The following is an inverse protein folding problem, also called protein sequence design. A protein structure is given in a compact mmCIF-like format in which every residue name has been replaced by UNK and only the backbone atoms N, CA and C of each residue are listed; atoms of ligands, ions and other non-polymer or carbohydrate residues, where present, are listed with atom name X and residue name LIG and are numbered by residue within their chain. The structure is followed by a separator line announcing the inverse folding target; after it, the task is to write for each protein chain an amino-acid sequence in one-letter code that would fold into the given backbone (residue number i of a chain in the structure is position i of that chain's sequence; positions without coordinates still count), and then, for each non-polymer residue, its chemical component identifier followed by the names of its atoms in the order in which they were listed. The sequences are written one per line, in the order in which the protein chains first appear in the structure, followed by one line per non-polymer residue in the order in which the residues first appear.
data_IF_431250383029
#
_entry.id   IF_431250383029
#
_cell.length_a   1.000
_cell.length_b   1.000
_cell.length_c   1.000
_cell.angle_alpha   90.00
_cell.angle_beta   90.00
_cell.angle_gamma   90.00
#
_symmetry.space_group_name_H-M   'P 1'
#
loop_
_entity.id
_entity.type
_entity.pdbx_description
1 polymer ?
#
# COMPACT_ATOMS: atom_id res chain seq x y z
N UNK A 1 -7.06 -7.15 -14.32
CA UNK A 1 -7.90 -6.03 -14.23
C UNK A 1 -8.02 -5.22 -12.63
N UNK A 2 -8.14 -4.05 -12.86
CA UNK A 2 -8.03 -2.87 -11.85
C UNK A 2 -9.76 -3.24 -11.44
N UNK A 3 -9.63 -4.18 -10.13
CA UNK A 3 -11.26 -3.76 -9.85
C UNK A 3 -11.61 -3.11 -9.32
N UNK A 4 -13.32 -2.51 -9.70
CA UNK A 4 -13.25 -1.08 -9.33
C UNK A 4 -13.93 -1.38 -7.94
N UNK A 5 -12.74 -0.52 -7.30
CA UNK A 5 -13.27 -0.40 -5.25
C UNK A 5 -14.59 0.04 -5.29
N UNK A 6 -15.20 -0.13 -4.36
CA UNK A 6 -16.52 -0.78 -4.00
C UNK A 6 -17.14 0.65 -3.73
N UNK A 7 -18.27 1.09 -3.96
CA UNK A 7 -19.01 2.33 -3.70
C UNK A 7 -19.84 2.45 -1.74
N UNK A 8 -18.78 2.36 -0.78
CA UNK A 8 -19.18 2.68 0.34
C UNK A 8 -18.93 3.87 0.61
N UNK A 9 -19.09 4.16 1.76
CA UNK A 9 -19.32 5.19 2.47
C UNK A 9 -17.92 5.37 2.98
N UNK A 10 -17.15 6.29 2.39
CA UNK A 10 -15.38 6.53 3.19
C UNK A 10 -15.16 7.38 4.57
N UNK A 11 -16.49 8.09 4.80
CA UNK A 11 -16.65 8.98 6.27
C UNK A 11 -15.76 7.73 7.48
N UNK A 12 -14.54 8.65 7.70
CA UNK A 12 -14.00 7.79 8.64
C UNK A 12 -12.91 6.76 7.84
N UNK A 13 -12.87 6.38 6.75
CA UNK A 13 -12.12 5.32 6.29
C UNK A 13 -10.77 5.24 5.91
N UNK A 14 -10.07 5.34 7.55
CA UNK A 14 -8.15 5.18 7.81
C UNK A 14 -7.80 4.42 6.39
N UNK A 15 -8.30 2.82 6.06
CA UNK A 15 -7.40 2.63 5.13
C UNK A 15 -7.86 2.69 3.90
N UNK A 16 -9.00 3.45 3.60
CA UNK A 16 -9.17 4.01 1.97
C UNK A 16 -8.02 5.13 2.35
N UNK A 17 -8.10 6.17 3.08
CA UNK A 17 -7.32 7.45 3.05
C UNK A 17 -5.48 6.48 3.11
N UNK A 18 -4.95 5.77 3.93
CA UNK A 18 -3.76 5.46 3.63
C UNK A 18 -3.68 4.55 1.99
N UNK A 19 -4.59 3.93 1.96
CA UNK A 19 -4.43 3.20 0.46
C UNK A 19 -4.04 4.17 -0.88
N UNK A 20 -4.52 5.27 -0.39
CA UNK A 20 -4.65 6.35 -1.58
C UNK A 20 -3.43 7.22 -1.38
N UNK A 21 -2.64 7.09 0.02
CA UNK A 21 -1.49 7.96 0.08
C UNK A 21 -0.05 7.39 0.02
N UNK A 22 -0.78 5.60 0.07
CA UNK A 22 0.73 4.73 -1.02
C UNK A 22 0.80 5.17 -2.23
N UNK A 23 -0.39 5.06 -2.78
CA UNK A 23 -0.68 4.89 -4.19
C UNK A 23 -0.32 6.34 -4.69
N UNK A 24 -0.37 7.69 -4.05
CA UNK A 24 0.41 8.91 -4.65
C UNK A 24 1.77 8.92 -4.17
N UNK A 25 2.03 8.23 -3.15
CA UNK A 25 4.15 8.47 -3.40
C UNK A 25 4.49 7.47 -4.01
N UNK A 26 3.53 6.18 -4.28
CA UNK A 26 4.10 5.24 -5.49
C UNK A 26 3.94 6.32 -6.77
N UNK A 27 3.21 7.45 -7.08
CA UNK A 27 3.23 7.83 -8.64
C UNK A 27 4.47 8.96 -8.42
N UNK A 28 4.70 9.58 -7.49
CA UNK A 28 5.71 10.35 -7.33
C UNK A 28 6.90 9.68 -7.41
N UNK A 29 7.22 8.49 -6.72
CA UNK A 29 8.46 7.86 -6.94
C UNK A 29 8.24 7.64 -8.60
N UNK A 30 7.30 6.95 -9.76
CA UNK A 30 7.52 6.92 -10.32
C UNK A 30 7.47 8.14 -11.54
N UNK A 31 7.13 9.28 -11.08
CA UNK A 31 7.49 10.68 -12.16
C UNK A 31 8.94 10.84 -11.73
N UNK A 32 9.19 10.44 -10.41
CA UNK A 32 10.91 10.82 -10.21
C UNK A 32 11.97 10.16 -10.85
N UNK A 33 11.89 8.72 -11.21
CA UNK A 33 12.18 7.91 -11.90
C UNK A 33 12.11 8.47 -13.30
N UNK A 34 10.74 8.48 -13.98
CA UNK A 34 10.88 8.89 -15.56
C UNK A 34 12.03 9.81 -15.70
N UNK A 35 11.73 10.96 -14.99
CA UNK A 35 12.63 12.49 -15.16
C UNK A 35 14.08 12.04 -14.52
N UNK A 36 14.43 10.96 -13.94
CA UNK A 36 15.96 10.86 -13.86
C UNK A 36 15.98 11.50 -12.83
N UNK A 37 15.62 11.49 -11.82
CA UNK A 37 16.13 12.44 -10.79
C UNK A 37 16.72 11.52 -9.67
N UNK A 38 17.85 10.85 -9.83
CA UNK A 38 18.47 9.88 -8.76
C UNK A 38 18.55 10.22 -7.68
N UNK A 39 18.86 11.54 -7.36
CA UNK A 39 19.05 12.11 -5.80
C UNK A 39 17.84 12.21 -5.22
N UNK A 40 16.40 12.00 -5.60
CA UNK A 40 15.56 11.90 -4.95
C UNK A 40 14.78 10.71 -5.23
N UNK A 41 15.73 9.34 -5.65
CA UNK A 41 15.19 7.94 -5.68
C UNK A 41 15.05 7.52 -3.93
N UNK A 42 16.07 7.79 -3.25
CA UNK A 42 16.34 7.42 -1.71
C UNK A 42 14.90 7.90 -1.12
N UNK A 43 14.71 9.74 -0.90
CA UNK A 43 13.96 9.47 -0.44
C UNK A 43 12.38 9.21 -0.77
N UNK A 44 12.14 9.22 -2.33
CA UNK A 44 10.77 8.55 -2.43
C UNK A 44 10.26 7.43 -1.79
N UNK A 45 11.09 6.29 -2.05
CA UNK A 45 10.99 5.16 -1.47
C UNK A 45 10.64 5.33 -0.05
N UNK A 46 11.49 5.98 0.37
CA UNK A 46 10.99 6.46 1.81
C UNK A 46 10.12 6.69 2.36
N UNK A 47 9.52 7.37 1.34
CA UNK A 47 8.08 7.95 1.69
C UNK A 47 7.01 6.72 1.43
N UNK A 48 7.44 6.26 0.42
CA UNK A 48 5.95 4.71 0.16
C UNK A 48 6.04 3.70 1.22
N UNK A 49 7.76 3.46 1.78
CA UNK A 49 7.69 2.66 3.28
C UNK A 49 6.79 3.15 4.38
N UNK A 50 6.94 4.65 4.24
CA UNK A 50 6.10 5.12 5.67
C UNK A 50 4.51 5.14 5.37
N UNK A 51 4.01 5.36 4.11
CA UNK A 51 2.82 5.47 3.98
C UNK A 51 2.44 3.99 4.32
N UNK A 52 3.37 3.37 3.65
CA UNK A 52 2.82 1.65 3.59
C UNK A 52 2.98 1.02 4.82
N UNK A 53 3.58 1.40 5.68
CA UNK A 53 3.58 1.37 7.80
C UNK A 53 2.36 1.56 7.97
N UNK A 54 1.78 2.74 7.27
CA UNK A 54 0.66 3.65 8.31
C UNK A 54 -0.34 2.58 7.35
N UNK A 55 -0.51 2.16 6.48
CA UNK A 55 -1.69 1.40 5.61
C UNK A 55 -1.72 -0.05 6.86
N UNK A 56 -0.92 -0.49 6.80
CA UNK A 56 -0.89 -1.88 7.46
C UNK A 56 -1.22 -1.78 8.69
N UNK A 57 -0.98 -0.25 9.38
CA UNK A 57 -1.36 0.24 10.95
C UNK A 57 -2.92 0.22 10.88
N UNK A 58 -3.20 1.11 9.74
CA UNK A 58 -4.59 1.36 9.85
C UNK A 58 -5.73 -0.06 9.87
N UNK A 59 -4.72 -0.80 9.42
CA UNK A 59 -5.89 -2.24 9.24
C UNK A 59 -5.51 -3.09 9.88
N UNK A 60 -4.34 -3.48 10.80
CA UNK A 60 -4.35 -3.88 12.06
C UNK A 60 -4.96 -3.25 13.20
N UNK A 61 -5.53 -2.10 13.35
CA UNK A 61 -6.60 -0.98 14.30
C UNK A 61 -8.00 -1.82 13.86
N UNK A 62 -8.30 -2.29 12.46
CA UNK A 62 -9.74 -2.85 12.26
C UNK A 62 -9.66 -4.12 12.47
N UNK A 63 -8.53 -4.98 12.48
CA UNK A 63 -8.39 -6.44 12.61
C UNK A 63 -9.49 -7.07 13.95
N UNK A 64 -9.29 -6.72 14.82
CA UNK A 64 -10.17 -7.22 16.15
C UNK A 64 -11.92 -7.04 16.06
N UNK A 65 -12.07 -6.19 14.96
CA UNK A 65 -13.48 -5.95 14.82
C UNK A 65 -14.21 -6.92 13.29
N UNK A 66 -13.15 -7.48 12.93
CA UNK A 66 -13.42 -8.57 11.77
C UNK A 66 -13.96 -9.61 12.16
N UNK A 67 -14.44 -10.53 11.54
CA UNK A 67 -14.89 -11.92 11.76
C UNK A 67 -13.51 -12.61 11.99
N UNK A 68 -13.45 -13.82 12.83
CA UNK A 68 -12.20 -14.54 13.10
C UNK A 68 -12.06 -15.16 11.55
N UNK A 69 -13.08 -15.15 10.64
CA UNK A 69 -12.69 -16.39 9.14
C UNK A 69 -11.65 -15.14 8.02
N UNK A 70 -12.11 -14.38 8.45
CA UNK A 70 -11.70 -13.42 7.38
C UNK A 70 -9.88 -12.89 7.78
N UNK A 71 -9.49 -13.23 8.94
CA UNK A 71 -8.14 -12.55 9.39
C UNK A 71 -6.97 -13.14 9.03
N UNK A 72 -7.02 -14.49 7.92
CA UNK A 72 -6.16 -14.99 7.35
C UNK A 72 -5.65 -14.79 6.24
N UNK A 73 -7.03 -14.02 5.34
CA UNK A 73 -6.79 -13.17 4.25
C UNK A 73 -6.23 -11.84 4.46
N UNK A 74 -6.58 -11.16 5.25
CA UNK A 74 -6.02 -10.26 5.72
C UNK A 74 -4.60 -10.05 6.51
N UNK A 75 -4.19 -10.76 6.75
CA UNK A 75 -2.89 -11.40 7.48
C UNK A 75 -1.53 -11.78 6.08
N UNK A 76 -2.47 -12.61 5.27
CA UNK A 76 -1.73 -12.63 3.67
C UNK A 76 -1.55 -11.75 2.59
N UNK A 77 -2.41 -10.67 2.95
CA UNK A 77 -2.36 -9.57 1.73
C UNK A 77 -1.43 -8.47 2.79
N UNK A 78 -1.17 -8.40 4.12
CA UNK A 78 -0.01 -7.48 4.66
C UNK A 78 1.51 -8.56 4.16
N UNK A 79 1.43 -9.65 4.08
CA UNK A 79 2.78 -10.40 4.27
C UNK A 79 2.91 -9.73 2.35
N UNK A 80 2.14 -10.11 1.63
CA UNK A 80 2.45 -9.41 0.55
C UNK A 80 3.09 -8.00 0.20
N UNK A 81 2.48 -7.17 0.62
CA UNK A 81 3.09 -5.39 0.77
C UNK A 81 4.06 -5.98 1.18
N UNK A 82 4.22 -6.51 2.29
CA UNK A 82 5.74 -6.40 3.53
C UNK A 82 6.92 -6.93 1.94
N UNK A 83 6.56 -7.82 1.36
CA UNK A 83 7.41 -8.73 0.55
C UNK A 83 7.64 -7.20 -0.65
N UNK A 84 6.49 -6.96 -0.92
CA UNK A 84 6.88 -5.98 -2.24
C UNK A 84 7.60 -4.80 -1.80
N UNK A 85 7.69 -4.08 -0.66
CA UNK A 85 8.27 -3.29 -0.07
C UNK A 85 9.75 -3.70 -0.08
N UNK A 86 10.21 -5.03 -0.05
CA UNK A 86 11.47 -5.16 0.26
C UNK A 86 11.94 -5.38 -0.89
N UNK A 87 11.58 -5.69 -1.76
CA UNK A 87 11.73 -5.91 -3.51
C UNK A 87 11.96 -4.43 -4.39
N UNK A 88 11.15 -3.40 -3.44
CA UNK A 88 11.10 -2.17 -3.90
C UNK A 88 12.84 -1.65 -3.79
N UNK A 89 13.09 -1.88 -2.24
CA UNK A 89 13.91 -1.28 -1.98
C UNK A 89 15.34 -2.33 -2.33
N UNK A 90 15.13 -3.58 -2.70
CA UNK A 90 16.38 -4.06 -3.50
C UNK A 90 16.34 -3.45 -4.63
N UNK A 91 15.54 -3.31 -5.57
CA UNK A 91 15.61 -2.53 -6.48
C UNK A 91 16.01 -0.96 -6.98
N UNK A 92 15.90 -0.73 -5.64
CA UNK A 92 16.52 0.64 -5.41
C UNK A 92 17.96 0.73 -5.27
N UNK A 93 18.58 -0.25 -4.27
CA UNK A 93 20.07 -0.82 -4.20
C UNK A 93 19.96 -1.08 -5.68
N UNK A 94 19.93 -1.76 -6.24
CA UNK A 94 20.73 -2.11 -8.30
C UNK A 94 20.64 -0.47 -8.96
N UNK A 95 19.79 0.09 -8.55
CA UNK A 95 19.46 1.20 -9.23
C UNK A 95 21.12 2.08 -8.93
N UNK A 96 21.31 1.97 -7.54
CA UNK A 96 22.17 2.98 -6.32
C UNK A 96 23.64 2.14 -7.18
N UNK A 97 23.75 0.96 -7.29
CA UNK A 97 24.98 0.26 -7.36
C UNK A 97 25.56 0.28 -8.78
N UNK A 98 24.20 0.50 -10.28
CA UNK A 98 24.90 0.60 -11.21
C UNK A 98 24.32 1.82 -12.08
N UNK A 99 24.40 3.25 -11.04
CA UNK A 99 24.28 4.36 -11.99
C UNK A 99 25.23 5.01 -12.62
N UNK A 100 25.10 5.17 -14.15
CA UNK A 100 25.79 5.97 -14.42
C UNK A 100 26.81 4.50 -15.69
N UNK A 101 25.98 3.43 -15.43
CA UNK A 101 26.08 2.36 -16.41
C UNK A 101 25.60 2.21 -17.77
N UNK A 102 25.69 1.33 -18.51
CA UNK A 102 24.73 0.77 -19.42
C UNK A 102 23.87 0.56 -18.72
N UNK A 103 23.96 -0.40 -17.90
CA UNK A 103 22.61 -0.91 -17.19
C UNK A 103 21.82 -0.51 -16.53
N UNK A 104 22.23 1.17 -16.66
CA UNK A 104 21.34 1.53 -15.28
C UNK A 104 19.72 1.76 -15.48
N UNK A 105 19.40 1.64 -17.04
CA UNK A 105 17.80 2.06 -17.60
C UNK A 105 17.31 0.99 -17.08
N UNK A 106 17.89 -0.73 -16.88
CA UNK A 106 17.63 -1.63 -17.09
C UNK A 106 16.47 -1.92 -15.41
N UNK A 107 17.83 -1.47 -14.40
CA UNK A 107 17.41 -1.35 -13.29
C UNK A 107 16.48 0.16 -12.89
N UNK A 108 16.19 0.97 -13.37
CA UNK A 108 15.23 2.12 -13.28
C UNK A 108 13.92 1.39 -13.69
N UNK A 109 13.73 0.71 -14.83
CA UNK A 109 12.43 -0.15 -15.14
C UNK A 109 12.19 -1.22 -14.21
N UNK A 110 13.07 -1.99 -13.59
CA UNK A 110 12.96 -3.29 -12.30
C UNK A 110 11.92 -2.28 -10.86
N UNK A 111 12.47 -0.87 -10.97
CA UNK A 111 12.04 -0.27 -9.81
C UNK A 111 10.95 0.12 -10.22
N UNK A 112 10.82 0.66 -11.16
CA UNK A 112 8.86 0.90 -11.54
C UNK A 112 8.20 -0.05 -11.85
N UNK A 113 8.69 -1.06 -12.44
CA UNK A 113 7.99 -2.43 -12.28
C UNK A 113 6.98 -2.77 -10.27
N UNK A 114 8.67 -2.73 -9.85
CA UNK A 114 8.12 -2.84 -8.49
C UNK A 114 7.69 -2.02 -7.73
N UNK A 115 7.68 -1.10 -7.88
CA UNK A 115 6.52 0.62 -7.49
C UNK A 115 5.42 0.20 -7.70
N UNK A 116 5.36 -0.45 -9.19
CA UNK A 116 3.64 -0.49 -9.80
C UNK A 116 3.10 -1.68 -9.20
N UNK A 117 3.71 -2.58 -9.41
CA UNK A 117 2.98 -4.10 -8.08
C UNK A 117 2.98 -3.81 -6.39
N UNK A 118 3.56 -2.86 -6.01
CA UNK A 118 3.42 -2.29 -4.72
C UNK A 118 1.87 -1.64 -4.54
N UNK A 119 1.96 -0.98 -5.87
CA UNK A 119 0.76 -0.35 -5.59
C UNK A 119 -1.12 -0.82 -5.87
N UNK A 120 -0.42 -1.90 -6.90
CA UNK A 120 -1.69 -3.10 -7.21
C UNK A 120 -2.03 -3.66 -5.76
N UNK A 121 -1.41 -4.10 -5.61
CA UNK A 121 -1.06 -4.72 -3.47
C UNK A 121 -1.71 -3.98 -2.30
N UNK A 122 -1.31 -2.80 -3.10
CA UNK A 122 -2.29 -1.77 -1.90
C UNK A 122 -3.72 -1.57 -2.24
N UNK A 123 -3.84 -1.73 -3.67
CA UNK A 123 -5.71 -1.78 -3.73
C UNK A 123 -5.70 -2.68 -3.51
N UNK A 124 -5.65 -4.03 -3.61
CA UNK A 124 -5.93 -4.95 -3.49
C UNK A 124 -5.55 -6.06 -2.22
N UNK A 125 -5.31 -5.13 -1.15
CA UNK A 125 -5.87 -4.91 0.17
C UNK A 125 -6.97 -3.75 0.52
N UNK A 126 -7.22 -3.07 0.05
CA UNK A 126 -8.34 -2.05 0.39
C UNK A 126 -9.25 -2.88 -0.02
N UNK A 127 -9.63 -3.83 -0.94
CA UNK A 127 -10.69 -4.81 -2.06
C UNK A 127 -10.59 -5.56 -1.16
N UNK A 128 -10.10 -6.46 -0.43
CA UNK A 128 -9.89 -7.26 0.69
C UNK A 128 -11.02 -6.69 1.80
N UNK A 129 -10.64 -5.60 2.31
CA UNK A 129 -11.35 -5.01 3.49
C UNK A 129 -12.72 -4.65 3.40
N UNK A 130 -12.55 -3.93 1.91
CA UNK A 130 -14.23 -3.22 1.31
C UNK A 130 -15.03 -4.61 1.10
N UNK A 131 -14.31 -5.85 0.52
CA UNK A 131 -15.29 -7.56 0.52
C UNK A 131 -15.27 -7.26 1.92
N UNK A 132 -14.99 -7.47 3.00
CA UNK A 132 -15.39 -7.79 3.98
C UNK A 132 -16.85 -6.84 4.82
N UNK A 133 -16.10 -5.33 4.48
CA UNK A 133 -17.18 -4.42 4.58
C UNK A 133 -18.77 -4.43 4.10
N UNK A 134 -18.66 -5.16 3.09
CA UNK A 134 -20.34 -5.29 2.20
C UNK A 134 -20.94 -6.71 2.80
N UNK A 135 -19.24 -7.32 3.30
CA UNK A 135 -20.39 -8.47 3.60
C UNK A 135 -20.85 -8.54 5.59
N UNK A 136 -20.25 -7.93 5.99
CA UNK A 136 -20.09 -7.57 7.23
C UNK A 136 -20.82 -6.47 7.83
N UNK A 137 -21.90 -6.01 7.72
CA UNK A 137 -22.55 -4.39 8.26
C UNK A 137 -21.79 -3.96 9.28
N UNK A 138 -22.06 -4.30 10.18
CA UNK A 138 -21.30 -4.13 11.82
C UNK A 138 -20.12 -3.88 11.63
N UNK A 139 -18.72 -4.23 10.79
CA UNK A 139 -17.72 -3.47 10.22
C UNK A 139 -17.33 -2.32 9.41
N UNK A 140 -18.82 -2.37 8.81
CA UNK A 140 -19.00 -1.21 7.82
C UNK A 140 -19.26 0.06 8.83
N UNK A 141 -19.73 -0.46 9.83
CA UNK A 141 -20.59 0.70 10.82
C UNK A 141 -19.44 1.05 11.61
N UNK A 142 -19.01 0.50 12.18
CA UNK A 142 -17.90 0.63 13.03
C UNK A 142 -16.51 1.72 12.35
N UNK A 143 -16.13 1.34 10.98
CA UNK A 143 -15.57 2.25 10.31
C UNK A 143 -16.52 3.69 10.35
N UNK A 144 -17.56 3.93 9.43
CA UNK A 144 -18.19 4.68 9.87
C UNK A 144 -17.86 5.73 10.56
N UNK A 145 -18.61 5.01 11.62
CA UNK A 145 -18.87 5.69 13.03
C UNK A 145 -17.15 6.18 13.62
N UNK A 146 -16.22 5.79 13.05
CA UNK A 146 -14.92 6.07 13.35
C UNK A 146 -14.31 5.43 14.31
N UNK A 147 -14.71 4.88 14.65
CA UNK A 147 -14.27 3.38 15.86
C UNK A 147 -13.35 3.22 16.93
N UNK A 148 -13.91 4.41 17.42
CA UNK A 148 -13.35 4.36 19.08
C UNK A 148 -13.61 2.80 19.88
N UNK A 149 -12.55 2.17 20.14
CA UNK A 149 -12.48 1.32 21.28
C UNK A 149 -12.62 2.28 22.30
N UNK A 150 -13.76 2.23 23.06
CA UNK A 150 -13.98 2.56 23.92
C UNK A 150 -13.29 2.01 24.91
N UNK A 151 -11.98 2.55 25.58
CA UNK A 151 -11.37 1.82 26.50
C UNK A 151 -12.01 2.16 27.83
N UNK A 152 -12.14 0.54 28.52
CA UNK A 152 -13.18 0.49 29.59
C UNK A 152 -12.91 -0.91 29.77
#
# INVERSE_FOLDING_TARGET
KPTKTAQLDRTNDSVYEATTNVVRAVMSLSQCVQHQLSSQYLEKVRTVGVELRHLLSSVDVLVPAFPPLTHRQVEMAHKVLSKDMAELVDSLKLVQKYLNTTVEAEYRRGMLSASHVLAMDAKNLLDVIDNIRVKYPHVDSHIVRGGIVASG
#
